data_IF_497451398479
#
_entry.id   IF_497451398479
#
_cell.length_a   1.000
_cell.length_b   1.000
_cell.length_c   1.000
_cell.angle_alpha   90.00
_cell.angle_beta   90.00
_cell.angle_gamma   90.00
#
_symmetry.space_group_name_H-M   'P 1'
#
loop_
_entity.id
_entity.type
_entity.pdbx_description
1 polymer ?
#
# COMPACT_ATOMS: atom_id res chain seq x y z
N UNK A 1 9.89 -3.13 -9.15
CA UNK A 1 9.76 -3.32 -10.87
C UNK A 1 10.97 -2.47 -11.16
N UNK A 2 11.66 -2.30 -12.15
CA UNK A 2 12.65 -1.17 -12.68
C UNK A 2 12.07 -0.03 -13.55
N UNK A 3 11.46 0.52 -12.18
CA UNK A 3 10.77 1.90 -13.40
C UNK A 3 12.17 2.81 -14.01
N UNK A 4 12.57 2.42 -15.05
CA UNK A 4 13.47 2.66 -15.85
C UNK A 4 13.35 4.18 -16.68
N UNK A 5 14.11 4.65 -17.54
CA UNK A 5 14.28 5.59 -18.25
C UNK A 5 13.06 5.35 -19.26
N UNK A 6 11.86 5.80 -19.83
CA UNK A 6 11.54 5.44 -21.29
C UNK A 6 12.64 5.30 -22.29
N UNK A 7 12.59 4.07 -23.26
CA UNK A 7 13.20 3.93 -23.91
C UNK A 7 12.16 5.25 -25.03
N UNK A 8 13.41 5.22 -26.26
CA UNK A 8 12.90 6.30 -27.17
C UNK A 8 13.26 5.28 -28.28
N UNK A 9 12.08 4.86 -29.46
CA UNK A 9 12.36 4.24 -30.18
C UNK A 9 12.95 5.55 -31.77
N UNK A 10 13.57 4.97 -32.35
CA UNK A 10 13.77 6.38 -33.40
C UNK A 10 12.90 5.43 -34.92
N UNK A 11 12.93 4.29 -35.10
CA UNK A 11 12.38 3.45 -36.19
C UNK A 11 10.87 3.37 -36.22
N UNK A 12 10.23 3.36 -36.75
CA UNK A 12 8.19 3.50 -36.88
C UNK A 12 7.92 1.98 -36.84
N UNK A 13 8.82 1.23 -37.19
CA UNK A 13 8.63 -0.09 -36.73
C UNK A 13 9.01 -0.96 -35.61
N UNK A 14 9.31 -0.31 -34.79
CA UNK A 14 9.79 -0.67 -33.01
C UNK A 14 8.94 0.49 -32.75
N UNK A 15 8.60 1.69 -32.92
CA UNK A 15 7.10 2.34 -32.38
C UNK A 15 5.99 1.53 -32.41
N UNK A 16 5.66 1.19 -33.43
CA UNK A 16 5.02 0.46 -33.71
C UNK A 16 4.31 -0.91 -32.54
N UNK A 17 5.66 -1.83 -32.70
CA UNK A 17 5.49 -2.75 -31.78
C UNK A 17 6.04 -2.49 -30.33
N UNK A 18 6.34 -1.58 -29.74
CA UNK A 18 6.81 -0.57 -28.61
C UNK A 18 5.04 -0.16 -28.11
N UNK A 19 4.26 0.11 -29.37
CA UNK A 19 3.01 0.51 -28.56
C UNK A 19 2.14 -0.84 -28.94
N UNK A 20 2.16 -1.82 -29.55
CA UNK A 20 1.24 -3.09 -29.43
C UNK A 20 1.32 -3.51 -28.15
N UNK A 21 2.35 -3.59 -27.40
CA UNK A 21 3.11 -4.37 -26.27
C UNK A 21 2.48 -3.93 -25.08
N UNK A 22 2.59 -2.84 -25.14
CA UNK A 22 2.13 -1.71 -24.27
C UNK A 22 0.47 -1.97 -23.75
N UNK A 23 -0.25 -2.10 -25.20
CA UNK A 23 -1.72 -1.81 -25.20
C UNK A 23 -2.12 -3.49 -24.75
N UNK A 24 -1.46 -4.26 -25.38
CA UNK A 24 -1.59 -5.84 -24.74
C UNK A 24 -1.44 -5.76 -23.24
N UNK A 25 -0.45 -5.31 -22.41
CA UNK A 25 -0.03 -5.47 -21.33
C UNK A 25 -1.40 -4.33 -20.48
N UNK A 26 -2.01 -3.34 -20.75
CA UNK A 26 -2.71 -2.61 -20.44
C UNK A 26 -4.35 -3.10 -20.64
N UNK A 27 -4.40 -3.91 -21.67
CA UNK A 27 -5.29 -4.91 -21.85
C UNK A 27 -5.44 -6.17 -20.53
N UNK A 28 -4.49 -6.67 -20.22
CA UNK A 28 -4.20 -8.02 -19.33
C UNK A 28 -4.51 -7.41 -18.36
N UNK A 29 -4.12 -5.95 -17.52
CA UNK A 29 -4.10 -5.21 -16.14
C UNK A 29 -5.87 -4.96 -16.38
N UNK A 30 -6.27 -4.80 -17.41
CA UNK A 30 -7.59 -4.18 -17.02
C UNK A 30 -8.52 -5.37 -16.98
N UNK A 31 -8.30 -6.58 -17.37
CA UNK A 31 -9.09 -7.98 -17.44
C UNK A 31 -8.75 -8.28 -15.80
N UNK A 32 -7.45 -8.25 -15.88
CA UNK A 32 -7.39 -8.56 -14.10
C UNK A 32 -8.28 -7.99 -12.76
N UNK A 33 -7.40 -6.44 -12.96
CA UNK A 33 -8.83 -5.48 -12.24
C UNK A 33 -10.31 -5.51 -12.36
N UNK A 34 -10.65 -6.46 -12.85
CA UNK A 34 -12.24 -6.76 -12.69
C UNK A 34 -12.70 -7.65 -12.14
N UNK A 35 -11.96 -8.54 -11.31
CA UNK A 35 -11.68 -8.96 -10.41
C UNK A 35 -12.40 -7.99 -8.96
N UNK A 36 -13.32 -8.48 -8.14
CA UNK A 36 -13.64 -7.59 -7.23
C UNK A 36 -12.32 -7.85 -6.38
N UNK A 37 -11.73 -6.42 -5.78
CA UNK A 37 -10.74 -6.30 -5.11
C UNK A 37 -11.47 -7.43 -3.60
N UNK A 38 -10.32 -8.44 -3.40
CA UNK A 38 -10.21 -8.91 -2.25
C UNK A 38 -10.82 -8.03 -1.01
N UNK A 39 -12.09 -8.36 -0.47
CA UNK A 39 -12.34 -7.84 0.65
C UNK A 39 -11.50 -8.30 2.22
N UNK A 40 -10.48 -7.33 2.38
CA UNK A 40 -10.33 -8.50 3.84
C UNK A 40 -11.14 -8.01 4.70
N UNK A 41 -12.03 -8.66 5.41
CA UNK A 41 -12.87 -8.78 6.35
C UNK A 41 -12.08 -8.19 7.66
N UNK A 42 -11.82 -7.26 7.43
CA UNK A 42 -11.55 -6.41 8.97
C UNK A 42 -12.28 -6.34 10.20
N UNK A 43 -12.56 -7.03 10.73
CA UNK A 43 -12.93 -7.24 12.33
C UNK A 43 -12.53 -6.32 13.16
N UNK A 44 -12.47 -5.01 13.57
CA UNK A 44 -12.32 -4.22 14.38
C UNK A 44 -12.15 -4.95 15.92
N UNK A 45 -11.16 -5.13 16.82
CA UNK A 45 -11.24 -5.36 18.05
C UNK A 45 -11.86 -4.81 18.60
N UNK A 46 -13.13 -5.67 19.41
CA UNK A 46 -13.79 -5.41 20.46
C UNK A 46 -13.31 -3.97 21.43
N UNK A 47 -13.96 -2.80 22.09
CA UNK A 47 -13.52 -2.36 22.52
C UNK A 47 -13.67 -2.80 24.04
N UNK A 48 -12.45 -2.56 24.78
CA UNK A 48 -12.45 -3.38 25.81
C UNK A 48 -11.95 -4.60 25.74
N UNK A 49 -11.43 -5.12 24.91
CA UNK A 49 -10.41 -6.70 24.90
C UNK A 49 -9.21 -6.21 25.65
N UNK A 50 -8.47 -6.72 26.80
CA UNK A 50 -7.31 -6.56 27.42
C UNK A 50 -6.21 -7.00 26.39
N UNK A 51 -5.64 -6.03 25.45
CA UNK A 51 -4.46 -6.35 24.63
C UNK A 51 -2.99 -6.97 25.68
N UNK A 52 -2.64 -7.75 25.63
CA UNK A 52 -1.19 -7.86 26.37
C UNK A 52 -0.51 -6.63 25.87
N UNK A 53 -0.37 -6.03 26.80
CA UNK A 53 0.47 -4.52 25.80
C UNK A 53 1.68 -4.78 26.39
N UNK A 54 2.77 -5.34 25.64
CA UNK A 54 4.26 -5.59 26.50
C UNK A 54 5.01 -4.41 26.80
N UNK A 55 5.46 -4.24 28.02
CA UNK A 55 5.49 -3.06 28.51
C UNK A 55 7.01 -2.44 27.96
N UNK A 56 7.73 -2.53 27.47
CA UNK A 56 8.65 -2.36 26.51
C UNK A 56 8.52 -2.03 25.02
N UNK A 57 7.45 -2.46 24.46
CA UNK A 57 7.01 -2.38 22.98
C UNK A 57 6.45 -0.75 22.65
N UNK A 58 5.79 -0.01 23.64
CA UNK A 58 5.54 1.21 23.69
C UNK A 58 6.23 2.63 24.13
N UNK A 59 5.91 3.56 23.39
CA UNK A 59 6.62 5.05 23.63
C UNK A 59 5.67 5.56 24.89
N UNK A 60 6.31 5.57 26.04
CA UNK A 60 5.65 5.65 27.25
C UNK A 60 6.23 7.21 27.55
N UNK A 61 5.25 7.75 27.66
CA UNK A 61 5.07 9.60 27.92
C UNK A 61 4.61 9.45 29.12
N UNK A 62 5.74 9.96 30.37
CA UNK A 62 4.68 9.94 31.65
C UNK A 62 5.08 11.46 31.65
N UNK A 63 4.31 12.46 31.63
CA UNK A 63 4.32 14.04 32.26
C UNK A 63 4.31 14.02 34.01
N UNK A 64 5.52 14.55 35.04
CA UNK A 64 5.45 14.59 36.18
C UNK A 64 4.22 15.97 36.19
N UNK A 65 3.30 16.19 36.81
CA UNK A 65 2.68 16.63 37.31
C UNK A 65 2.43 17.40 38.52
N UNK A 66 2.85 18.32 38.88
CA UNK A 66 2.79 18.37 40.40
C UNK A 66 1.13 18.28 41.21
N UNK A 67 0.65 17.62 41.85
CA UNK A 67 -0.30 17.64 42.45
C UNK A 67 0.16 18.85 43.39
N UNK A 68 -0.83 19.92 43.58
CA UNK A 68 -1.11 20.72 44.54
C UNK A 68 -1.81 20.09 46.02
N UNK A 69 -1.03 20.59 47.18
CA UNK A 69 -0.96 19.94 48.30
C UNK A 69 -2.53 21.00 48.58
N UNK A 70 -3.19 20.77 49.35
CA UNK A 70 -4.03 21.64 49.98
C UNK A 70 -3.53 21.84 51.40
#
# INVERSE_FOLDING_TARGET
>A
MPRGRPKKHIIDEEIAEARQERNRQYYIRKRQAQAPPEVISYAPALPGAPTTTYPDLGLRISVDVPVPRD
#
